data_IF_084345170835
#
_entry.id   IF_084345170835
#
_cell.length_a   1.000
_cell.length_b   1.000
_cell.length_c   1.000
_cell.angle_alpha   90.00
_cell.angle_beta   90.00
_cell.angle_gamma   90.00
#
_symmetry.space_group_name_H-M   'P 1'
#
loop_
_entity.id
_entity.type
_entity.pdbx_description
1 polymer ?
#
# COMPACT_ATOMS: atom_id res chain seq x y z
N UNK A 1 -29.16 -25.29 -20.67
CA UNK A 1 -28.20 -24.56 -21.16
C UNK A 1 -28.29 -23.37 -19.81
N UNK A 2 -28.02 -23.19 -19.14
CA UNK A 2 -26.22 -23.21 -18.72
C UNK A 2 -25.53 -24.29 -17.42
N UNK A 3 -25.37 -25.14 -17.26
CA UNK A 3 -25.29 -26.24 -16.40
C UNK A 3 -23.78 -26.71 -16.09
N UNK A 4 -22.86 -25.94 -16.84
CA UNK A 4 -21.41 -26.42 -16.63
C UNK A 4 -20.33 -25.45 -16.27
N UNK A 5 -20.76 -24.11 -16.44
CA UNK A 5 -19.75 -23.23 -15.88
C UNK A 5 -20.52 -22.01 -15.36
N UNK A 6 -21.04 -22.13 -14.07
CA UNK A 6 -21.72 -20.88 -13.04
C UNK A 6 -20.14 -20.59 -12.14
N UNK A 7 -20.76 -19.95 -11.56
CA UNK A 7 -19.62 -18.94 -11.25
C UNK A 7 -19.54 -19.57 -9.62
N UNK A 8 -20.80 -20.28 -8.98
CA UNK A 8 -20.58 -20.92 -7.84
C UNK A 8 -19.92 -22.32 -8.81
N UNK A 9 -19.27 -22.92 -9.06
CA UNK A 9 -18.91 -24.20 -9.74
C UNK A 9 -17.30 -23.80 -9.78
N UNK A 10 -17.12 -22.30 -10.27
CA UNK A 10 -15.86 -21.19 -10.47
C UNK A 10 -15.45 -21.79 -9.49
N UNK A 11 -16.32 -20.78 -8.40
CA UNK A 11 -15.20 -20.51 -6.89
C UNK A 11 -15.46 -22.26 -6.16
N UNK A 12 -16.14 -23.20 -6.50
CA UNK A 12 -15.62 -24.35 -5.60
C UNK A 12 -14.60 -24.83 -6.56
N UNK A 13 -13.98 -25.14 -7.06
CA UNK A 13 -12.75 -25.44 -8.06
C UNK A 13 -11.72 -24.64 -7.89
N UNK A 14 -11.86 -23.41 -7.67
CA UNK A 14 -10.96 -22.48 -6.97
C UNK A 14 -10.79 -22.65 -5.84
N UNK A 15 -11.20 -22.82 -5.13
CA UNK A 15 -11.00 -22.86 -3.48
C UNK A 15 -10.66 -24.15 -3.37
N UNK A 16 -11.08 -25.48 -4.16
CA UNK A 16 -10.50 -26.81 -3.95
C UNK A 16 -8.96 -26.55 -4.47
N UNK A 17 -8.95 -25.83 -5.60
CA UNK A 17 -7.52 -25.85 -5.90
C UNK A 17 -6.52 -25.33 -4.81
N UNK A 18 -6.59 -24.30 -4.63
CA UNK A 18 -6.14 -23.30 -3.84
C UNK A 18 -6.30 -24.11 -2.13
N UNK A 19 -7.42 -24.95 -1.70
CA UNK A 19 -6.79 -26.00 -0.48
C UNK A 19 -5.78 -26.94 -0.78
N UNK A 20 -5.52 -27.78 -2.03
CA UNK A 20 -4.99 -28.29 -2.18
C UNK A 20 -3.17 -27.91 -2.68
N UNK A 21 -3.33 -26.71 -2.57
CA UNK A 21 -2.29 -26.07 -2.37
C UNK A 21 -1.76 -26.18 -0.53
N UNK A 22 -0.81 -27.22 -0.21
CA UNK A 22 -0.12 -27.29 0.82
C UNK A 22 1.12 -26.16 0.50
N UNK A 23 0.84 -24.70 1.13
CA UNK A 23 2.14 -23.80 0.90
C UNK A 23 2.53 -24.24 1.99
N UNK A 24 3.72 -25.33 1.84
CA UNK A 24 4.91 -25.70 2.93
C UNK A 24 5.29 -24.11 3.06
N UNK A 25 4.91 -24.26 4.09
CA UNK A 25 5.02 -22.87 5.33
C UNK A 25 6.36 -22.20 5.48
N UNK A 26 7.71 -23.34 4.94
CA UNK A 26 8.97 -23.03 5.25
C UNK A 26 9.57 -22.32 4.52
N UNK A 27 9.65 -20.77 3.85
CA UNK A 27 10.44 -20.74 3.54
C UNK A 27 11.98 -20.76 3.61
N UNK A 28 12.86 -21.45 3.51
CA UNK A 28 14.34 -21.35 3.37
C UNK A 28 15.32 -20.18 3.68
N UNK A 29 15.61 -20.14 4.32
CA UNK A 29 16.49 -19.03 5.03
C UNK A 29 17.13 -18.65 3.94
N UNK A 30 17.42 -16.83 3.19
CA UNK A 30 18.49 -16.65 2.55
C UNK A 30 19.33 -16.82 2.33
N UNK A 31 20.16 -17.53 1.54
CA UNK A 31 21.95 -18.01 1.92
C UNK A 31 22.63 -17.03 1.26
N UNK A 32 23.03 -15.79 2.24
CA UNK A 32 23.67 -14.36 2.07
C UNK A 32 25.28 -15.00 1.02
N UNK A 33 26.01 -15.74 1.61
CA UNK A 33 27.16 -15.75 0.57
C UNK A 33 26.52 -16.43 -1.08
N UNK A 34 25.73 -17.32 -1.11
CA UNK A 34 25.11 -16.86 -2.68
C UNK A 34 24.49 -16.03 -3.08
N UNK A 35 23.77 -15.50 -2.58
CA UNK A 35 23.49 -13.73 -3.04
C UNK A 35 24.57 -12.95 -3.60
N UNK A 36 25.94 -12.83 -2.43
CA UNK A 36 26.81 -12.08 -2.90
C UNK A 36 28.02 -11.86 -3.72
N UNK A 37 27.71 -13.53 -3.98
CA UNK A 37 28.71 -14.38 -5.24
C UNK A 37 28.10 -13.68 -6.46
N UNK A 38 26.30 -13.86 -6.12
CA UNK A 38 25.46 -13.29 -7.27
C UNK A 38 25.97 -12.07 -7.40
N UNK A 39 25.76 -10.96 -6.70
CA UNK A 39 25.78 -9.88 -6.83
C UNK A 39 27.14 -9.50 -7.18
N UNK A 40 27.82 -10.17 -7.10
CA UNK A 40 29.60 -9.89 -7.23
C UNK A 40 29.97 -9.78 -9.07
N UNK A 41 29.16 -10.75 -9.56
CA UNK A 41 28.97 -11.42 -10.82
C UNK A 41 28.22 -10.57 -11.60
N UNK A 42 27.21 -10.07 -11.14
CA UNK A 42 26.48 -9.56 -11.73
C UNK A 42 26.56 -8.02 -12.14
N UNK A 43 26.72 -7.82 -13.93
CA UNK A 43 26.53 -6.35 -14.22
C UNK A 43 25.39 -5.95 -14.18
N UNK A 44 24.45 -6.11 -14.41
CA UNK A 44 22.98 -5.13 -13.99
C UNK A 44 22.44 -6.10 -12.88
N UNK A 45 21.63 -4.72 -11.83
CA UNK A 45 21.15 -5.44 -11.00
C UNK A 45 20.25 -4.65 -10.57
N UNK A 46 18.78 -5.32 -9.97
CA UNK A 46 17.40 -4.60 -9.79
C UNK A 46 17.07 -4.47 -8.19
N UNK A 47 17.08 -3.84 -7.30
CA UNK A 47 16.50 -4.12 -5.97
C UNK A 47 15.45 -3.24 -5.88
N UNK A 48 14.22 -4.37 -5.58
CA UNK A 48 12.56 -4.10 -5.34
C UNK A 48 12.71 -3.99 -3.90
N UNK A 49 12.60 -3.33 -3.09
CA UNK A 49 13.02 -3.41 -1.94
C UNK A 49 11.05 -2.57 -1.38
N UNK A 50 10.27 -3.24 -0.53
CA UNK A 50 9.22 -2.71 -0.04
C UNK A 50 9.36 -1.99 1.03
N UNK A 51 8.88 -1.36 1.68
CA UNK A 51 9.42 -0.05 2.66
C UNK A 51 8.64 -0.43 4.16
N UNK A 52 7.24 -0.76 4.60
CA UNK A 52 6.72 -0.78 5.83
C UNK A 52 7.29 -2.26 5.94
N UNK A 53 7.32 -2.38 6.98
CA UNK A 53 8.03 -3.80 8.04
C UNK A 53 9.30 -4.42 7.35
N UNK A 54 9.79 -4.09 6.19
CA UNK A 54 10.44 -4.30 5.03
C UNK A 54 12.22 -3.81 5.31
N UNK A 55 12.20 -2.47 5.53
CA UNK A 55 13.09 -1.55 5.61
C UNK A 55 12.93 -0.61 6.71
N UNK A 56 11.71 -0.35 7.37
CA UNK A 56 11.53 0.18 8.53
C UNK A 56 10.48 -0.51 9.30
N UNK A 57 10.90 -0.53 10.55
CA UNK A 57 9.69 -1.55 11.67
C UNK A 57 8.39 -0.91 11.32
N UNK A 58 7.31 -1.74 12.02
CA UNK A 58 6.04 -1.66 11.85
C UNK A 58 6.14 -0.69 12.73
N UNK A 59 5.21 0.27 13.12
CA UNK A 59 4.74 1.38 13.82
C UNK A 59 3.54 1.60 14.20
N UNK A 60 3.32 2.04 15.36
CA UNK A 60 1.47 2.65 16.19
C UNK A 60 1.04 3.84 14.72
N UNK A 61 2.15 4.76 14.55
CA UNK A 61 1.18 5.67 13.87
C UNK A 61 2.38 5.82 12.44
N UNK A 62 1.73 5.68 11.42
CA UNK A 62 2.50 5.39 10.05
C UNK A 62 3.23 6.74 9.43
N UNK A 63 3.21 7.71 10.31
CA UNK A 63 4.05 9.22 9.96
C UNK A 63 5.66 8.78 10.88
N UNK A 64 5.33 8.29 12.23
CA UNK A 64 6.90 7.98 12.57
C UNK A 64 7.78 6.56 12.03
N UNK A 65 7.66 5.90 10.77
CA UNK A 65 8.08 5.11 9.95
C UNK A 65 9.36 5.86 9.28
N UNK A 66 10.11 6.65 9.71
CA UNK A 66 10.44 7.06 9.08
C UNK A 66 12.33 6.63 8.97
N UNK A 67 13.51 6.86 7.76
CA UNK A 67 14.59 5.66 7.82
C UNK A 67 15.38 6.50 8.79
N UNK A 68 16.25 4.71 9.44
CA UNK A 68 17.45 5.23 9.99
C UNK A 68 18.37 5.58 9.01
N UNK A 69 18.89 6.67 10.07
CA UNK A 69 20.55 7.37 9.27
C UNK A 69 21.75 5.95 8.70
N UNK A 70 21.19 4.57 9.51
CA UNK A 70 22.01 3.67 9.21
C UNK A 70 21.52 3.10 7.56
N UNK A 71 20.19 3.39 7.49
CA UNK A 71 19.12 2.90 6.43
C UNK A 71 19.95 3.68 4.95
N UNK A 72 19.42 4.82 5.60
CA UNK A 72 19.89 5.95 4.33
C UNK A 72 21.47 5.79 3.65
N UNK A 73 22.12 5.51 4.74
CA UNK A 73 23.83 5.29 4.19
C UNK A 73 24.18 4.09 3.40
N UNK A 74 23.23 2.99 3.77
CA UNK A 74 23.04 1.30 3.16
C UNK A 74 22.68 2.04 1.92
N UNK A 75 21.94 2.83 1.68
CA UNK A 75 20.99 2.97 0.45
C UNK A 75 21.78 3.91 -0.49
N UNK A 76 22.32 4.89 -0.11
CA UNK A 76 23.53 6.19 -0.57
C UNK A 76 24.71 4.94 -0.86
N UNK A 77 25.17 4.10 -0.28
CA UNK A 77 26.44 3.05 -0.84
C UNK A 77 25.56 2.16 -1.74
N UNK A 78 24.34 1.69 -1.93
CA UNK A 78 24.15 0.82 -2.77
C UNK A 78 23.69 1.56 -4.26
N UNK A 79 23.74 3.00 -3.96
CA UNK A 79 22.92 3.45 -4.99
C UNK A 79 24.06 4.08 -5.89
N UNK A 80 25.46 4.11 -5.22
CA UNK A 80 26.73 4.64 -5.68
C UNK A 80 27.27 4.05 -6.68
N UNK A 81 27.11 2.51 -6.92
CA UNK A 81 27.30 1.53 -7.68
C UNK A 81 26.35 1.80 -8.99
N UNK A 82 26.81 2.07 -10.34
CA UNK A 82 25.98 2.15 -11.43
C UNK A 82 25.41 1.45 -11.89
N UNK A 83 25.75 0.20 -11.72
CA UNK A 83 25.07 -1.24 -12.32
C UNK A 83 23.98 -1.37 -11.37
N UNK A 84 23.37 -0.68 -10.22
CA UNK A 84 22.21 -1.01 -8.94
C UNK A 84 21.60 0.01 -9.58
N UNK A 85 20.21 -0.52 -10.01
CA UNK A 85 18.97 0.05 -9.67
C UNK A 85 18.32 0.07 -8.93
N UNK A 86 17.49 1.04 -8.24
CA UNK A 86 17.08 0.26 -6.79
C UNK A 86 15.69 0.97 -6.82
N UNK A 87 14.85 0.56 -6.29
CA UNK A 87 13.44 0.85 -6.42
C UNK A 87 12.82 0.55 -5.11
N UNK A 88 12.59 1.87 -4.46
CA UNK A 88 11.55 1.79 -3.27
C UNK A 88 10.26 1.52 -3.76
N UNK A 89 9.14 0.25 -3.67
CA UNK A 89 8.08 -0.01 -3.91
C UNK A 89 7.27 -0.13 -2.42
N UNK A 90 6.03 0.95 -2.01
CA UNK A 90 5.69 0.94 -0.97
C UNK A 90 3.92 1.47 -1.23
N UNK A 91 3.06 1.08 -0.63
CA UNK A 91 2.01 1.53 -0.60
C UNK A 91 1.69 2.90 0.23
N UNK A 92 2.49 3.77 0.69
CA UNK A 92 2.91 4.72 0.67
C UNK A 92 2.59 6.35 -0.34
N UNK A 93 2.21 7.34 0.63
CA UNK A 93 1.89 8.17 -0.87
C UNK A 93 3.24 8.87 -1.18
N UNK A 94 3.43 9.76 -2.85
CA UNK A 94 4.77 10.44 -3.32
C UNK A 94 5.00 11.13 -2.38
N UNK A 95 4.59 11.96 -1.17
CA UNK A 95 4.92 13.36 -0.24
C UNK A 95 5.74 12.83 0.76
N UNK A 96 5.32 11.60 1.07
CA UNK A 96 6.08 10.87 2.30
C UNK A 96 7.44 10.14 1.79
N UNK A 97 6.97 9.41 0.84
CA UNK A 97 8.31 8.59 0.17
C UNK A 97 9.42 9.47 -0.01
N UNK A 98 8.92 10.67 -1.10
CA UNK A 98 10.07 11.66 -1.41
C UNK A 98 10.68 12.14 -0.21
N UNK A 99 9.64 12.54 0.50
CA UNK A 99 10.48 13.19 2.22
C UNK A 99 11.92 12.69 2.59
N UNK A 100 11.49 10.94 2.67
CA UNK A 100 11.92 9.81 3.62
C UNK A 100 13.34 9.49 2.46
N UNK A 101 12.84 9.54 1.03
CA UNK A 101 14.12 9.20 0.28
C UNK A 101 14.73 10.44 -0.14
N UNK A 102 14.79 11.68 0.46
CA UNK A 102 15.28 13.31 -0.15
C UNK A 102 17.04 12.87 -0.50
N UNK A 103 17.17 13.47 -1.81
CA UNK A 103 18.75 13.21 -2.32
C UNK A 103 19.20 11.63 -2.64
N UNK A 104 18.40 11.29 -2.20
CA UNK A 104 18.93 9.60 -3.12
C UNK A 104 18.45 9.21 -4.20
N UNK A 105 19.19 8.49 -5.09
CA UNK A 105 18.77 8.51 -6.47
C UNK A 105 18.09 7.06 -6.74
N UNK A 106 16.87 7.14 -6.10
CA UNK A 106 16.38 6.16 -5.94
C UNK A 106 15.39 6.25 -6.84
N UNK A 107 14.35 4.94 -7.52
CA UNK A 107 13.29 4.84 -7.94
C UNK A 107 12.20 4.48 -7.35
N UNK A 108 11.22 5.42 -6.97
CA UNK A 108 9.78 4.93 -6.32
C UNK A 108 8.79 4.91 -6.96
N UNK A 109 7.97 3.92 -6.50
CA UNK A 109 6.97 3.39 -6.42
C UNK A 109 5.90 3.19 -5.63
N UNK A 110 4.40 4.49 -5.71
CA UNK A 110 3.95 4.82 -4.35
C UNK A 110 2.60 4.16 -4.69
N UNK A 111 1.45 4.31 -3.82
CA UNK A 111 0.22 3.96 -3.58
C UNK A 111 -0.17 2.11 -4.41
N UNK A 112 0.64 1.84 -4.31
CA UNK A 112 0.88 0.19 -4.73
C UNK A 112 1.25 0.04 -6.10
N UNK A 113 2.21 0.97 -6.47
CA UNK A 113 2.49 1.34 -7.95
C UNK A 113 1.55 1.84 -8.82
N UNK A 114 0.58 2.65 -8.17
CA UNK A 114 -0.90 4.03 -9.21
C UNK A 114 0.92 5.43 -9.68
N UNK A 115 1.88 6.05 -9.25
CA UNK A 115 2.70 6.52 -9.24
C UNK A 115 4.03 5.82 -9.47
N UNK A 116 4.59 6.45 -10.07
CA UNK A 116 6.17 6.24 -10.25
C UNK A 116 7.02 6.82 -11.07
N UNK A 117 8.41 6.86 -10.02
CA UNK A 117 9.53 8.10 -10.69
C UNK A 117 10.88 6.99 -10.78
N UNK A 118 11.35 7.76 -11.73
CA UNK A 118 12.61 6.36 -12.09
C UNK A 118 14.15 7.19 -11.56
N UNK A 119 14.92 6.24 -11.21
CA UNK A 119 15.90 6.39 -10.43
C UNK A 119 16.26 7.75 -10.30
N UNK A 120 16.85 8.03 -11.83
CA UNK A 120 17.37 9.47 -12.36
C UNK A 120 16.31 10.09 -12.48
N UNK A 121 15.19 10.21 -12.46
CA UNK A 121 14.27 11.10 -13.03
C UNK A 121 13.61 11.97 -11.86
N UNK A 122 13.46 13.33 -12.60
CA UNK A 122 12.43 14.26 -11.18
C UNK A 122 10.76 13.86 -11.61
N UNK A 123 10.60 13.50 -12.79
CA UNK A 123 9.10 13.15 -13.31
C UNK A 123 8.88 12.02 -13.09
N UNK A 124 7.40 12.24 -12.37
CA UNK A 124 6.62 11.45 -12.02
C UNK A 124 5.41 10.73 -13.01
N UNK A 125 5.03 9.64 -13.43
CA UNK A 125 4.26 8.93 -14.04
C UNK A 125 2.91 8.00 -13.21
N UNK A 126 2.46 8.64 -13.78
CA UNK A 126 1.19 8.32 -12.82
C UNK A 126 0.04 7.34 -14.16
N UNK A 127 -0.23 6.74 -13.80
CA UNK A 127 -1.23 5.39 -14.51
C UNK A 127 -2.87 5.82 -14.41
N UNK A 128 -3.17 6.83 -13.29
CA UNK A 128 -4.09 7.55 -13.77
C UNK A 128 -4.18 8.93 -14.10
N UNK A 129 -3.10 9.38 -15.21
CA UNK A 129 -3.26 10.96 -15.31
C UNK A 129 -4.41 10.67 -16.16
N UNK A 130 -5.56 12.30 -16.14
CA UNK A 130 -6.73 12.35 -16.32
C UNK A 130 -7.95 11.49 -16.00
N UNK A 131 -7.84 11.02 -14.86
CA UNK A 131 -8.98 10.58 -14.12
C UNK A 131 -9.14 11.49 -13.27
N UNK A 132 -10.02 12.10 -12.88
CA UNK A 132 -10.85 13.14 -11.81
C UNK A 132 -11.19 11.88 -10.77
N UNK A 133 -10.67 12.38 -9.45
CA UNK A 133 -11.16 11.75 -8.30
C UNK A 133 -12.30 12.87 -7.24
N UNK A 134 -13.02 13.46 -8.53
CA UNK A 134 -14.38 13.96 -7.71
C UNK A 134 -14.60 13.54 -6.73
N UNK A 135 -14.86 12.29 -6.79
CA UNK A 135 -15.75 11.71 -5.75
C UNK A 135 -14.92 12.04 -3.80
N UNK A 136 -13.85 11.83 -4.23
CA UNK A 136 -13.28 12.51 -2.77
C UNK A 136 -13.75 13.92 -2.44
N UNK A 137 -14.42 14.75 -3.26
CA UNK A 137 -15.31 16.00 -2.65
C UNK A 137 -16.73 15.54 -1.85
N UNK A 138 -17.37 14.37 -2.24
CA UNK A 138 -18.21 14.13 -1.58
C UNK A 138 -18.06 12.76 -0.43
N UNK A 139 -16.90 12.24 -0.48
CA UNK A 139 -16.87 11.31 0.65
C UNK A 139 -16.21 12.20 1.94
N UNK A 140 -15.38 12.88 1.40
CA UNK A 140 -14.31 13.98 2.47
C UNK A 140 -15.29 14.07 3.36
N UNK A 141 -16.94 15.20 3.50
CA UNK A 141 -16.99 15.65 4.39
C UNK A 141 -18.81 14.72 5.46
N UNK A 142 -18.50 13.43 4.86
CA UNK A 142 -18.97 11.78 5.30
C UNK A 142 -17.74 11.58 6.18
N UNK A 143 -16.86 11.66 5.56
CA UNK A 143 -15.82 11.32 6.87
C UNK A 143 -14.93 12.01 7.61
N UNK A 144 -15.04 13.04 7.82
CA UNK A 144 -15.08 14.42 8.37
C UNK A 144 -16.37 14.25 9.49
N UNK A 145 -17.35 14.09 9.49
CA UNK A 145 -18.55 13.75 10.23
C UNK A 145 -18.57 12.65 10.99
N UNK A 146 -17.88 11.55 10.57
CA UNK A 146 -17.96 10.24 11.65
C UNK A 146 -16.73 10.45 12.49
N UNK A 147 -15.50 11.58 11.80
CA UNK A 147 -14.69 11.68 13.31
C UNK A 147 -14.68 12.53 13.79
N UNK A 148 -14.88 13.84 13.98
CA UNK A 148 -15.52 14.33 14.98
C UNK A 148 -16.78 13.49 15.53
N UNK A 149 -17.04 13.02 15.74
CA UNK A 149 -18.25 11.88 16.66
C UNK A 149 -17.48 10.54 17.35
N UNK A 150 -16.00 10.98 16.78
CA UNK A 150 -15.37 9.34 17.08
C UNK A 150 -14.21 9.79 17.65
N UNK A 151 -13.96 10.24 19.10
CA UNK A 151 -12.84 11.01 19.26
C UNK A 151 -11.50 9.57 19.29
N UNK A 152 -10.48 9.79 18.88
CA UNK A 152 -9.38 8.86 18.91
C UNK A 152 -9.28 8.49 16.95
N UNK A 153 -10.57 8.50 15.82
CA UNK A 153 -10.37 8.24 14.85
C UNK A 153 -9.92 9.40 13.77
N UNK A 154 -8.94 8.99 12.65
CA UNK A 154 -8.16 10.15 11.83
C UNK A 154 -9.10 9.64 10.45
N UNK A 155 -8.81 10.53 9.74
CA UNK A 155 -8.56 10.23 8.22
C UNK A 155 -6.96 10.28 7.62
N UNK A 156 -7.35 9.50 7.04
CA UNK A 156 -5.57 9.69 6.01
C UNK A 156 -6.24 10.08 4.51
N UNK A 157 -5.74 11.09 4.34
CA UNK A 157 -6.07 11.35 2.26
C UNK A 157 -4.73 11.07 1.47
N UNK A 158 -4.93 10.24 0.82
CA UNK A 158 -4.19 10.00 -0.04
C UNK A 158 -4.71 10.43 -1.26
N UNK A 159 -3.44 9.84 -2.23
CA UNK A 159 -4.03 10.82 -3.87
C UNK A 159 -4.63 10.05 -4.76
N UNK A 160 -4.95 8.92 -4.15
CA UNK A 160 -5.78 8.54 -4.70
C UNK A 160 -7.08 7.66 -3.84
N UNK A 161 -6.76 7.33 -2.78
CA UNK A 161 -7.57 6.35 -1.71
C UNK A 161 -7.71 7.65 -0.75
N UNK A 162 -9.29 7.44 0.24
CA UNK A 162 -9.40 8.00 1.93
C UNK A 162 -9.14 6.68 2.26
N UNK A 163 -8.83 6.69 3.65
CA UNK A 163 -8.57 5.66 4.76
C UNK A 163 -9.21 6.63 5.89
N UNK A 164 -10.21 5.82 6.59
CA UNK A 164 -10.72 6.09 7.81
C UNK A 164 -10.15 5.25 8.71
N UNK A 165 -9.59 5.21 9.83
CA UNK A 165 -8.55 5.03 11.30
C UNK A 165 -9.19 4.69 12.17
N UNK A 166 -9.54 4.15 12.91
CA UNK A 166 -10.23 4.07 14.12
C UNK A 166 -9.97 2.87 15.25
N UNK A 167 -8.37 2.91 15.27
CA UNK A 167 -7.43 1.88 16.24
C UNK A 167 -7.71 2.38 17.29
N UNK A 168 -7.44 4.22 16.92
CA UNK A 168 -6.84 4.85 18.76
C UNK A 168 -8.36 5.01 19.39
N UNK A 169 -9.66 5.01 18.57
CA UNK A 169 -10.71 4.81 19.24
C UNK A 169 -11.29 3.55 20.49
N UNK A 170 -12.63 4.38 21.06
CA UNK A 170 -12.93 3.10 22.02
C UNK A 170 -13.17 2.47 20.80
N UNK A 171 -12.81 0.97 21.60
CA UNK A 171 -13.32 -0.69 20.49
C UNK A 171 -14.79 -0.40 20.42
N UNK A 172 -15.74 -0.27 21.12
CA UNK A 172 -17.03 -0.84 21.30
C UNK A 172 -17.94 0.56 20.34
N UNK A 173 -17.74 1.64 20.90
CA UNK A 173 -18.32 2.84 20.27
C UNK A 173 -17.43 2.87 18.49
N UNK A 174 -16.47 3.14 18.44
CA UNK A 174 -15.73 2.83 16.99
C UNK A 174 -15.98 1.50 15.76
N UNK A 175 -16.28 0.39 16.42
CA UNK A 175 -17.10 -0.49 15.99
C UNK A 175 -18.43 -0.70 15.55
N UNK A 176 -19.41 0.46 16.55
CA UNK A 176 -20.64 0.90 16.01
C UNK A 176 -20.64 1.60 14.86
N UNK A 177 -19.70 2.68 15.37
CA UNK A 177 -19.69 4.10 14.02
C UNK A 177 -18.97 3.48 12.87
N UNK A 178 -17.93 2.69 12.56
CA UNK A 178 -17.15 1.85 11.59
C UNK A 178 -18.58 0.96 10.54
N UNK A 179 -19.36 0.95 11.28
CA UNK A 179 -20.56 -0.05 10.71
C UNK A 179 -21.23 0.80 9.77
N UNK A 180 -21.65 1.94 10.61
CA UNK A 180 -22.77 3.05 9.97
C UNK A 180 -22.37 3.63 8.88
N UNK A 181 -20.66 4.18 9.01
CA UNK A 181 -20.30 4.90 8.06
C UNK A 181 -20.13 3.80 6.95
N UNK A 182 -19.71 2.63 6.60
CA UNK A 182 -19.74 1.51 5.67
C UNK A 182 -21.22 1.15 5.32
N UNK A 183 -22.06 1.25 5.54
CA UNK A 183 -23.40 1.53 5.30
C UNK A 183 -23.84 2.62 4.88
N UNK A 184 -23.60 3.69 4.99
CA UNK A 184 -23.56 5.29 4.49
C UNK A 184 -22.80 5.24 3.10
N UNK A 185 -21.45 4.91 3.37
CA UNK A 185 -21.00 4.96 2.05
C UNK A 185 -21.23 3.85 1.40
N UNK A 186 -21.46 2.94 1.05
CA UNK A 186 -22.11 1.64 0.36
C UNK A 186 -23.53 2.16 -0.55
N UNK A 187 -24.34 3.13 0.15
CA UNK A 187 -25.20 3.75 -0.15
C UNK A 187 -25.27 4.65 -1.57
N UNK A 188 -24.06 5.23 -1.00
CA UNK A 188 -23.46 6.49 -2.31
C UNK A 188 -22.60 5.98 -3.17
N UNK A 189 -22.06 4.54 -2.71
CA UNK A 189 -21.22 4.25 -3.72
C UNK A 189 -21.48 3.37 -5.02
N UNK A 190 -23.48 3.33 -4.77
CA UNK A 190 -24.04 2.72 -5.98
C UNK A 190 -23.80 3.90 -6.99
N UNK A 191 -23.52 5.10 -6.53
CA UNK A 191 -23.86 6.29 -7.60
C UNK A 191 -22.21 6.88 -8.08
N UNK A 192 -21.36 6.31 -7.69
CA UNK A 192 -19.99 7.12 -7.61
C UNK A 192 -19.16 6.06 -8.20
N UNK A 193 -17.89 5.95 -8.96
CA UNK A 193 -17.09 4.87 -8.97
C UNK A 193 -16.25 4.94 -7.97
N UNK A 194 -16.68 4.22 -6.95
CA UNK A 194 -15.78 4.00 -5.98
C UNK A 194 -16.21 2.44 -5.53
N UNK A 195 -14.83 1.67 -4.36
CA UNK A 195 -15.53 0.39 -3.80
C UNK A 195 -15.17 1.09 -2.57
N UNK A 196 -15.54 0.41 -1.45
CA UNK A 196 -15.28 0.44 0.18
C UNK A 196 -14.78 -0.45 0.64
N UNK A 197 -13.95 -0.68 1.32
CA UNK A 197 -12.95 -1.83 1.50
C UNK A 197 -12.60 -1.64 3.05
N UNK A 198 -13.40 -3.24 3.96
CA UNK A 198 -12.71 -2.88 5.57
C UNK A 198 -11.62 -3.75 5.94
N UNK A 199 -10.81 -3.04 6.14
CA UNK A 199 -9.51 -3.59 6.79
C UNK A 199 -9.47 -3.78 8.33
N UNK A 200 -8.07 -3.81 9.00
CA UNK A 200 -7.81 -4.28 10.36
C UNK A 200 -8.35 -2.93 11.17
N UNK A 201 -9.42 -2.46 11.55
CA UNK A 201 -9.50 -1.17 12.12
C UNK A 201 -9.33 0.00 11.24
N UNK A 202 -9.78 -0.36 10.13
CA UNK A 202 -9.84 1.00 8.96
C UNK A 202 -10.82 0.65 8.33
N UNK A 203 -11.20 1.73 7.43
CA UNK A 203 -12.07 1.60 6.13
C UNK A 203 -11.11 2.34 5.02
N UNK A 204 -11.28 1.81 3.72
CA UNK A 204 -10.67 2.50 3.08
C UNK A 204 -11.52 2.31 1.62
N UNK A 205 -11.27 3.42 1.21
CA UNK A 205 -12.09 4.03 -0.56
C UNK A 205 -11.07 4.68 -1.51
N UNK A 206 -11.40 3.91 -2.80
CA UNK A 206 -10.42 4.01 -3.28
C UNK A 206 -12.07 4.17 -5.04
N UNK A 207 -11.13 4.28 -6.10
CA UNK A 207 -11.67 4.23 -7.50
C UNK A 207 -12.40 2.78 -7.59
#
# INVERSE_FOLDING_TARGET
>A
YVKRNTALLWARTFLSELMKIEVSTTVPKIKFNDVCSAYSQAKKRLFLLDYDGTLTPIVKNPQDAKPSPRLLKALKDLTADKRNQVYIISGRGREFLEQCMAGLPVGLSCEHGLFFRHYESDQWEDLLSGMEFTWKDIVLPILEDYTERTPGSMIETKEVNLVWHYRNADSDFASFQAKELVVHLQNIASKLPIEVLIGKKVIEIRP
#
